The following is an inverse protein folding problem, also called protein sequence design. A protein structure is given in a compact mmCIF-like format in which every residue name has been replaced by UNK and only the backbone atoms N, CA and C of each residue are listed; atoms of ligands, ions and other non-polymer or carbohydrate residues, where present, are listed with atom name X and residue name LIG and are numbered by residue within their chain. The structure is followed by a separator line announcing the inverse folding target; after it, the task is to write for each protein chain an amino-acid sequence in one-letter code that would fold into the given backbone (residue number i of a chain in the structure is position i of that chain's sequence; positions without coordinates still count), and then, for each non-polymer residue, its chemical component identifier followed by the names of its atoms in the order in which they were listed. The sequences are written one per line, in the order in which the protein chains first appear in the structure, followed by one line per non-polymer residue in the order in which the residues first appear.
data_IF_016774453930
#
_entry.id   IF_016774453930
#
_cell.length_a   1.000
_cell.length_b   1.000
_cell.length_c   1.000
_cell.angle_alpha   90.00
_cell.angle_beta   90.00
_cell.angle_gamma   90.00
#
_symmetry.space_group_name_H-M   'P 1'
#
loop_
_entity.id
_entity.type
_entity.pdbx_description
1 polymer ?
#
# COMPACT_ATOMS: atom_id res chain seq x y z
N UNK A 1 -18.25 12.53 3.61
CA UNK A 1 -17.75 13.42 3.85
C UNK A 1 -15.73 12.94 4.37
N UNK A 2 -14.57 13.55 3.94
CA UNK A 2 -13.97 13.44 4.25
C UNK A 2 -13.24 13.66 5.63
N UNK A 3 -12.69 12.64 6.38
CA UNK A 3 -11.55 12.85 7.53
C UNK A 3 -10.37 13.55 7.36
N UNK A 4 -9.47 13.37 6.87
CA UNK A 4 -8.72 14.23 6.49
C UNK A 4 -8.39 14.79 5.18
N UNK A 5 -8.29 16.11 5.02
CA UNK A 5 -7.69 16.79 3.85
C UNK A 5 -6.59 17.47 4.05
N UNK A 6 -5.21 17.34 3.22
CA UNK A 6 -4.07 17.24 2.69
C UNK A 6 -4.12 18.36 1.05
N UNK A 7 -4.08 19.66 1.24
CA UNK A 7 -3.83 20.47 0.33
C UNK A 7 -2.43 21.37 0.00
N UNK A 8 -2.08 21.03 -1.59
CA UNK A 8 -0.96 21.28 -1.70
C UNK A 8 0.65 21.54 -0.59
N UNK A 9 0.34 20.51 -0.03
CA UNK A 9 1.19 20.37 1.47
C UNK A 9 2.84 20.39 0.77
N UNK A 10 3.95 21.53 1.06
CA UNK A 10 5.15 21.28 0.72
C UNK A 10 5.70 20.81 2.06
N UNK A 11 6.97 20.27 2.53
CA UNK A 11 7.76 19.31 3.55
C UNK A 11 9.12 20.32 2.89
N UNK A 12 9.80 20.61 3.91
CA UNK A 12 11.45 20.98 3.53
C UNK A 12 12.29 20.18 4.63
N UNK A 13 13.26 19.44 4.22
CA UNK A 13 14.36 19.00 5.58
C UNK A 13 15.62 19.72 4.77
N UNK A 14 16.16 20.34 5.85
CA UNK A 14 17.73 21.09 5.52
C UNK A 14 17.61 21.59 4.33
N UNK A 15 16.77 22.41 3.78
CA UNK A 15 16.59 23.42 2.80
C UNK A 15 16.63 22.30 1.59
N UNK A 16 16.00 21.44 1.60
CA UNK A 16 15.56 20.57 0.29
C UNK A 16 14.16 20.19 0.33
N UNK A 17 13.43 20.31 -0.60
CA UNK A 17 11.72 19.73 -0.56
C UNK A 17 11.76 18.35 -0.21
N UNK A 18 11.00 17.81 0.06
CA UNK A 18 10.67 16.63 0.64
C UNK A 18 9.58 16.20 -0.04
N UNK A 19 8.56 17.21 0.58
CA UNK A 19 7.12 17.16 -0.52
C UNK A 19 7.08 17.96 -1.24
N UNK A 20 6.57 17.92 -2.29
CA UNK A 20 6.35 19.18 -3.28
C UNK A 20 4.80 18.91 -3.45
N UNK A 21 3.93 20.35 -3.55
CA UNK A 21 2.24 20.62 -3.47
C UNK A 21 1.31 19.39 -3.96
N UNK A 22 1.93 18.37 -2.13
CA UNK A 22 1.19 17.00 -2.29
C UNK A 22 -0.10 17.40 -1.87
N UNK A 23 -1.09 16.80 -2.70
CA UNK A 23 -2.72 16.88 -2.10
C UNK A 23 -2.99 15.40 -1.99
N UNK A 24 -3.98 15.11 -0.55
CA UNK A 24 -4.61 13.87 -0.59
C UNK A 24 -5.23 13.90 0.76
N UNK A 25 -6.59 13.56 0.12
CA UNK A 25 -7.86 13.36 0.77
C UNK A 25 -7.80 12.07 1.61
N UNK A 26 -8.53 11.59 2.68
CA UNK A 26 -9.05 10.12 3.73
C UNK A 26 -10.24 10.24 3.63
N UNK A 27 -11.15 9.78 3.53
CA UNK A 27 -12.61 9.51 3.74
C UNK A 27 -12.83 9.04 5.33
N UNK A 28 -13.93 9.50 5.55
CA UNK A 28 -14.28 8.47 7.53
C UNK A 28 -14.01 6.98 6.81
N UNK A 29 -13.69 6.48 8.07
CA UNK A 29 -13.43 4.82 8.18
C UNK A 29 -12.59 4.11 6.80
N UNK A 30 -12.30 5.02 6.00
CA UNK A 30 -10.86 4.80 4.64
C UNK A 30 -9.82 4.41 5.43
N UNK A 31 -8.96 3.46 4.73
CA UNK A 31 -7.50 2.64 5.03
C UNK A 31 -6.95 3.45 3.94
N UNK A 32 -6.02 4.56 3.65
CA UNK A 32 -5.16 4.33 3.07
C UNK A 32 -3.48 4.52 3.25
N UNK A 33 -3.05 3.40 2.26
CA UNK A 33 -1.84 3.30 2.09
C UNK A 33 -0.73 3.95 1.56
N UNK A 34 0.26 4.64 2.35
CA UNK A 34 1.61 5.19 1.25
C UNK A 34 2.62 4.06 0.63
N UNK A 35 2.59 3.97 -0.60
CA UNK A 35 3.37 2.45 -1.00
C UNK A 35 4.26 4.03 -2.00
N UNK A 36 5.62 3.21 -1.84
CA UNK A 36 6.94 3.88 -2.82
C UNK A 36 7.91 3.73 -1.65
N UNK A 37 9.24 3.67 -3.11
CA UNK A 37 10.44 3.53 -2.43
C UNK A 37 11.04 3.99 -1.15
N UNK A 38 12.18 3.74 -0.77
CA UNK A 38 12.36 4.61 0.89
C UNK A 38 13.06 5.73 0.19
N UNK A 39 12.42 6.77 1.41
CA UNK A 39 13.45 8.35 1.27
C UNK A 39 12.59 8.87 -0.10
N UNK A 40 11.00 8.72 -0.25
CA UNK A 40 10.39 8.84 -1.15
C UNK A 40 9.07 10.31 -0.77
N UNK A 41 9.17 10.29 0.97
CA UNK A 41 8.64 11.59 1.56
C UNK A 41 7.86 10.88 2.03
N UNK A 42 6.98 9.41 2.48
CA UNK A 42 6.15 8.94 2.63
C UNK A 42 6.35 9.32 4.32
N UNK A 43 6.85 9.16 5.22
CA UNK A 43 7.28 9.13 6.56
C UNK A 43 7.15 10.55 7.31
N UNK A 44 7.71 11.54 5.72
CA UNK A 44 7.29 12.91 6.26
C UNK A 44 6.76 13.89 6.26
N UNK A 45 5.15 12.94 5.18
CA UNK A 45 3.90 13.26 5.62
C UNK A 45 3.13 12.82 6.62
N UNK A 46 3.09 11.62 7.03
CA UNK A 46 2.80 11.02 8.34
C UNK A 46 3.41 12.02 9.19
N UNK A 47 4.44 12.44 9.27
CA UNK A 47 4.77 13.52 10.57
C UNK A 47 4.07 14.76 10.89
N UNK A 48 4.23 15.51 9.05
CA UNK A 48 3.77 16.47 8.96
C UNK A 48 2.24 16.78 9.58
N UNK A 49 1.55 15.24 9.03
CA UNK A 49 -0.02 15.12 9.34
C UNK A 49 -0.12 15.21 11.20
N UNK A 50 0.74 14.72 11.40
CA UNK A 50 1.34 14.26 13.45
C UNK A 50 1.32 15.61 14.20
N UNK A 51 1.59 16.63 13.16
CA UNK A 51 2.21 18.35 13.62
C UNK A 51 3.71 17.84 14.26
N UNK A 52 4.80 16.77 13.96
CA UNK A 52 5.81 16.39 14.29
C UNK A 52 6.68 17.31 13.18
N UNK A 53 6.37 17.42 12.43
CA UNK A 53 7.00 18.19 11.14
C UNK A 53 6.58 19.31 10.91
N UNK A 54 6.95 20.78 11.09
CA UNK A 54 6.14 21.78 10.45
C UNK A 54 6.43 22.00 8.95
N UNK A 55 4.65 22.53 8.11
CA UNK A 55 4.67 22.24 6.63
C UNK A 55 5.64 23.67 6.34
N UNK A 56 6.06 23.60 5.24
CA UNK A 56 6.37 25.39 4.19
C UNK A 56 5.38 25.73 3.76
N UNK A 57 4.33 24.40 3.17
CA UNK A 57 3.28 25.42 2.22
C UNK A 57 2.13 24.46 2.26
N UNK A 58 1.05 24.75 1.87
CA UNK A 58 -0.57 24.19 2.16
C UNK A 58 -0.92 24.30 3.50
N UNK A 59 -2.44 23.19 3.39
CA UNK A 59 -2.97 23.12 4.68
C UNK A 59 -3.32 21.53 5.16
N UNK A 60 -3.84 21.40 6.29
CA UNK A 60 -3.68 20.50 6.70
C UNK A 60 -5.17 20.46 7.14
N UNK A 61 -6.22 19.43 7.25
CA UNK A 61 -7.71 19.72 7.69
C UNK A 61 -8.05 17.97 8.31
N UNK A 62 -8.67 18.50 9.81
CA UNK A 62 -9.30 17.37 10.11
C UNK A 62 -10.64 17.40 10.46
N UNK A 63 -11.68 16.67 9.71
CA UNK A 63 -12.69 17.12 9.60
C UNK A 63 -13.45 18.69 9.11
N UNK A 64 -13.84 19.49 10.22
CA UNK A 64 -13.75 21.10 9.80
C UNK A 64 -12.75 21.62 10.55
N UNK A 65 -11.72 21.07 11.30
CA UNK A 65 -10.57 21.78 11.84
C UNK A 65 -9.67 21.67 10.93
N UNK A 66 -8.72 23.14 10.71
CA UNK A 66 -7.19 22.97 10.71
C UNK A 66 -6.48 22.99 10.91
N UNK A 67 -5.46 22.03 10.96
CA UNK A 67 -4.74 21.49 11.51
C UNK A 67 -3.46 22.29 11.73
N UNK A 68 -2.66 22.64 10.55
CA UNK A 68 -1.90 22.90 9.94
C UNK A 68 -1.57 23.87 8.61
N UNK A 69 -1.40 25.28 8.79
CA UNK A 69 -1.29 26.02 7.57
C UNK A 69 -1.53 27.54 7.74
N UNK A 70 -1.87 28.44 7.04
CA UNK A 70 -1.85 29.68 7.14
C UNK A 70 -2.56 30.44 8.81
N UNK A 71 -1.41 31.04 9.51
CA UNK A 71 -2.22 31.21 10.61
C UNK A 71 -2.92 30.04 11.90
N UNK A 72 -2.27 28.85 11.46
CA UNK A 72 -2.73 27.66 12.25
C UNK A 72 -1.51 26.91 12.19
N UNK A 73 -1.63 26.36 13.91
CA UNK A 73 -0.49 25.33 14.17
C UNK A 73 -0.87 24.54 15.02
N UNK A 74 -1.62 23.40 15.13
CA UNK A 74 -2.21 22.46 16.14
C UNK A 74 -0.85 22.09 16.67
N UNK A 75 -0.86 21.67 17.79
CA UNK A 75 0.69 20.61 18.89
C UNK A 75 -0.16 19.35 18.49
N UNK A 76 0.57 18.35 18.44
CA UNK A 76 0.39 16.84 18.21
C UNK A 76 -0.66 16.13 18.91
N UNK A 77 -0.66 16.55 20.40
CA UNK A 77 -1.21 16.58 21.57
C UNK A 77 -2.67 16.93 21.19
N UNK A 78 -3.07 17.65 20.74
CA UNK A 78 -4.19 18.51 20.83
C UNK A 78 -4.70 17.51 19.16
N UNK A 79 -4.27 17.30 17.89
CA UNK A 79 -4.82 16.92 16.81
C UNK A 79 -6.12 15.83 16.87
N UNK A 80 -6.17 15.15 18.30
CA UNK A 80 -7.26 13.74 18.14
C UNK A 80 -6.80 12.73 16.84
N UNK A 81 -5.31 12.54 16.68
CA UNK A 81 -4.83 11.45 15.99
C UNK A 81 -3.62 10.51 16.76
N UNK A 82 -3.97 9.64 16.33
CA UNK A 82 -3.25 8.09 16.87
C UNK A 82 -2.04 7.98 16.08
N UNK A 83 -1.09 7.96 16.89
CA UNK A 83 0.02 6.84 15.83
C UNK A 83 1.07 6.24 16.41
N UNK A 84 2.09 5.52 15.69
CA UNK A 84 2.20 4.00 15.81
C UNK A 84 3.53 4.64 15.13
N UNK A 85 4.78 4.11 15.32
CA UNK A 85 5.84 4.27 15.22
C UNK A 85 6.71 2.96 14.85
N UNK A 86 7.19 3.10 13.82
CA UNK A 86 8.02 1.62 13.34
C UNK A 86 8.49 0.82 14.26
N UNK A 87 9.05 1.25 15.27
CA UNK A 87 10.09 0.59 16.86
C UNK A 87 8.29 0.37 17.72
N UNK A 88 7.60 0.81 17.33
CA UNK A 88 5.99 0.80 18.68
C UNK A 88 6.56 1.74 19.50
N UNK A 89 7.24 2.45 19.88
CA UNK A 89 7.75 3.50 20.69
C UNK A 89 7.44 2.86 22.19
N UNK A 90 6.93 1.77 22.38
CA UNK A 90 6.55 1.40 23.84
C UNK A 90 7.52 1.63 24.86
N UNK A 91 7.30 2.57 26.10
CA UNK A 91 7.95 2.83 27.20
C UNK A 91 8.49 1.61 27.66
N UNK A 92 9.42 1.28 27.91
CA UNK A 92 10.41 -0.22 28.11
C UNK A 92 10.47 -0.30 29.87
N UNK A 93 10.28 0.77 30.86
CA UNK A 93 10.07 0.83 32.00
C UNK A 93 8.29 1.21 32.54
N UNK A 94 7.52 0.87 31.43
CA UNK A 94 6.49 0.61 32.27
C UNK A 94 5.69 -0.50 31.69
N UNK A 95 4.52 -1.03 32.56
CA UNK A 95 3.52 -2.17 32.02
C UNK A 95 3.04 -2.32 30.90
N UNK A 96 2.37 -3.26 30.72
CA UNK A 96 1.43 -2.80 29.24
C UNK A 96 -0.12 -2.10 29.70
N UNK A 97 -0.35 -2.32 30.80
CA UNK A 97 -1.32 -1.49 31.27
C UNK A 97 -1.04 -0.15 31.65
N UNK A 98 0.19 0.29 31.91
CA UNK A 98 0.37 1.86 32.00
C UNK A 98 1.13 2.43 30.70
N UNK A 99 1.89 1.39 30.16
CA UNK A 99 1.86 2.14 28.51
C UNK A 99 0.44 2.02 27.62
N UNK A 100 -0.67 1.46 27.82
CA UNK A 100 -1.61 1.56 27.01
C UNK A 100 -2.32 3.10 27.66
N UNK A 101 -2.50 2.69 29.38
CA UNK A 101 -3.59 3.86 30.08
C UNK A 101 -1.74 5.92 29.89
N UNK A 102 -1.45 5.53 29.38
CA UNK A 102 -0.68 6.26 29.14
C UNK A 102 -0.85 7.67 28.91
N UNK A 103 -1.89 7.98 27.78
CA UNK A 103 -3.05 9.35 27.67
C UNK A 103 -3.73 9.61 28.12
N UNK A 104 -4.39 8.68 29.12
CA UNK A 104 -5.09 9.04 29.74
C UNK A 104 -5.64 9.72 31.12
N UNK A 105 -4.55 10.71 31.08
CA UNK A 105 -4.13 11.60 32.14
C UNK A 105 -5.29 12.24 33.21
N UNK A 106 -6.38 12.46 32.02
CA UNK A 106 -7.69 13.06 32.64
C UNK A 106 -8.51 12.13 33.76
N UNK A 107 -8.24 11.37 33.55
CA UNK A 107 -9.24 10.21 34.45
C UNK A 107 -8.93 9.74 35.57
N UNK A 108 -9.80 9.67 36.81
CA UNK A 108 -9.59 9.02 37.57
C UNK A 108 -9.22 7.46 37.57
N UNK A 109 -8.70 6.50 38.41
CA UNK A 109 -8.05 5.59 38.68
C UNK A 109 -8.81 4.38 38.17
N UNK A 110 -9.81 4.43 38.72
CA UNK A 110 -10.98 3.02 38.00
C UNK A 110 -11.19 3.41 36.96
N UNK A 111 -12.11 4.46 36.69
CA UNK A 111 -12.54 4.94 34.79
C UNK A 111 -10.90 5.03 33.73
N UNK A 112 -10.06 5.04 34.36
CA UNK A 112 -8.69 4.66 33.80
C UNK A 112 -8.33 2.68 33.09
N UNK A 113 -8.55 2.47 34.79
CA UNK A 113 -8.59 1.15 34.51
C UNK A 113 -9.02 0.23 33.84
N UNK A 114 -10.42 0.98 33.72
CA UNK A 114 -11.81 0.33 32.74
C UNK A 114 -11.84 0.17 31.18
N UNK A 115 -10.93 1.53 30.90
CA UNK A 115 -10.82 1.93 29.63
C UNK A 115 -9.42 1.16 29.31
N UNK A 116 -8.02 0.99 30.05
CA UNK A 116 -7.18 -0.12 30.02
C UNK A 116 -8.03 -1.29 29.60
N UNK A 117 -8.44 -1.96 30.13
CA UNK A 117 -9.13 -3.32 30.23
C UNK A 117 -10.23 -3.91 29.18
N UNK A 118 -10.95 -2.46 28.33
CA UNK A 118 -11.55 -2.51 27.51
C UNK A 118 -10.66 -2.33 26.18
N UNK A 119 -9.37 -1.41 26.18
CA UNK A 119 -8.30 -1.57 25.21
C UNK A 119 -7.62 -2.71 25.09
N UNK A 120 -7.22 -3.67 26.42
CA UNK A 120 -6.58 -4.99 26.47
C UNK A 120 -7.35 -6.21 25.60
N UNK A 121 -8.80 -5.89 25.74
CA UNK A 121 -9.50 -6.78 25.04
C UNK A 121 -9.67 -6.47 23.52
N UNK A 122 -9.78 -5.69 23.45
CA UNK A 122 -9.97 -5.15 21.68
C UNK A 122 -8.91 -5.55 20.99
N UNK A 123 -7.83 -5.99 21.59
CA UNK A 123 -6.61 -6.32 20.64
C UNK A 123 -5.94 -7.71 21.33
N UNK A 124 -7.12 -8.67 22.29
CA UNK A 124 -6.81 -9.83 22.32
C UNK A 124 -5.45 -10.07 23.41
N UNK A 125 -5.69 -8.89 24.23
CA UNK A 125 -3.94 -8.86 25.38
C UNK A 125 -4.38 -9.28 26.67
N UNK A 126 -5.78 -9.67 26.59
CA UNK A 126 -6.22 -9.53 28.15
C UNK A 126 -5.52 -10.58 29.42
N UNK A 127 -5.33 -10.13 30.78
CA UNK A 127 -4.24 -10.31 31.62
C UNK A 127 -3.17 -10.50 30.94
N UNK A 128 -2.57 -9.46 30.00
CA UNK A 128 -1.19 -9.16 30.19
C UNK A 128 -0.72 -7.71 30.80
N UNK A 129 -1.74 -7.09 31.38
CA UNK A 129 -1.57 -6.21 31.41
C UNK A 129 -0.49 -5.90 32.88
N UNK A 130 -0.29 -6.76 33.40
CA UNK A 130 1.18 -6.50 34.12
C UNK A 130 2.68 -6.70 33.85
N UNK A 131 2.46 -7.33 32.40
CA UNK A 131 4.33 -7.60 31.84
C UNK A 131 4.76 -6.33 31.10
N UNK A 132 6.12 -6.44 31.13
CA UNK A 132 6.59 -5.67 30.53
C UNK A 132 6.75 -5.62 29.17
N UNK A 133 6.94 -4.72 27.77
CA UNK A 133 7.33 -4.96 26.47
C UNK A 133 7.89 -6.42 26.15
N UNK A 134 9.74 -6.27 27.18
CA UNK A 134 10.55 -6.63 26.81
C UNK A 134 9.95 -8.60 27.32
N UNK A 135 8.96 -8.43 27.68
CA UNK A 135 8.13 -10.33 27.86
C UNK A 135 7.10 -10.63 26.95
N UNK A 136 7.06 -9.77 26.14
CA UNK A 136 6.46 -9.88 24.74
C UNK A 136 6.65 -10.33 23.30
N UNK A 137 6.26 -10.95 22.45
CA UNK A 137 6.78 -11.20 21.25
C UNK A 137 5.85 -9.96 20.56
N UNK A 138 6.84 -9.79 19.18
CA UNK A 138 6.53 -8.59 18.69
C UNK A 138 5.45 -8.35 18.04
N UNK A 139 4.33 -9.52 17.66
CA UNK A 139 3.07 -9.07 17.41
C UNK A 139 2.67 -8.51 18.94
N UNK A 140 2.72 -9.01 20.34
CA UNK A 140 2.49 -8.41 20.97
C UNK A 140 2.40 -7.37 21.37
N UNK A 141 3.76 -6.82 21.18
CA UNK A 141 3.99 -5.20 21.36
C UNK A 141 3.34 -4.23 20.57
N UNK A 142 3.54 -5.02 18.90
CA UNK A 142 2.73 -3.91 18.07
C UNK A 142 1.19 -3.79 18.80
N UNK A 143 0.44 -5.00 19.20
CA UNK A 143 -0.96 -4.95 19.59
C UNK A 143 -1.24 -3.77 21.17
N UNK A 144 -0.11 -3.57 22.16
CA UNK A 144 -0.09 -2.61 22.93
C UNK A 144 -0.16 -1.85 22.25
N UNK A 145 1.09 -1.05 21.25
CA UNK A 145 0.68 0.00 20.46
C UNK A 145 -0.47 0.56 20.33
N UNK A 146 -0.94 -0.44 19.13
CA UNK A 146 -2.31 0.19 18.79
C UNK A 146 -3.53 0.10 20.11
N UNK A 147 -3.23 -0.33 21.28
CA UNK A 147 -4.72 -0.05 21.91
C UNK A 147 -3.69 0.87 22.49
N UNK A 148 -2.54 1.35 23.03
CA UNK A 148 -2.11 2.38 23.44
C UNK A 148 -2.76 3.85 22.35
N UNK A 149 -2.72 3.81 20.82
CA UNK A 149 -3.19 4.83 20.55
C UNK A 149 -4.54 4.58 20.21
N UNK A 150 -5.15 3.89 20.45
CA UNK A 150 -7.24 3.11 20.12
C UNK A 150 -7.62 4.04 21.54
N UNK A 151 -6.84 3.97 22.94
CA UNK A 151 -7.20 4.26 24.19
C UNK A 151 -7.80 5.92 23.93
N UNK A 152 -7.11 6.54 23.69
CA UNK A 152 -7.85 8.14 23.66
C UNK A 152 -8.59 8.51 22.54
N UNK A 153 -9.44 7.15 21.73
CA UNK A 153 -10.45 7.41 20.71
C UNK A 153 -10.18 8.51 19.91
N UNK A 154 -9.01 8.40 18.95
CA UNK A 154 -8.54 9.28 17.78
C UNK A 154 -9.83 9.35 16.71
N UNK A 155 -9.52 10.23 15.66
CA UNK A 155 -10.27 10.16 14.80
C UNK A 155 -9.61 9.63 13.27
N UNK A 156 -8.25 9.46 13.25
CA UNK A 156 -7.65 9.37 12.56
C UNK A 156 -6.14 8.26 13.18
N UNK A 157 -5.90 7.52 12.70
CA UNK A 157 -4.73 6.21 12.59
C UNK A 157 -3.71 7.12 12.07
N UNK A 158 -2.26 7.07 12.35
CA UNK A 158 -1.04 7.05 11.48
C UNK A 158 -0.41 6.39 11.84
N UNK A 159 0.16 5.10 10.84
CA UNK A 159 1.27 3.75 10.97
C UNK A 159 2.52 4.04 9.87
N UNK A 160 3.57 4.06 10.68
CA UNK A 160 4.79 3.76 9.98
C UNK A 160 5.22 2.59 9.94
N UNK A 161 5.28 1.69 8.69
CA UNK A 161 5.80 0.78 8.65
C UNK A 161 5.30 -0.41 10.16
N UNK A 162 4.32 -0.18 10.56
CA UNK A 162 3.68 -1.03 11.54
C UNK A 162 3.91 -2.36 11.55
N UNK A 163 4.08 -3.25 10.30
CA UNK A 163 4.21 -4.95 10.29
C UNK A 163 5.66 -5.17 10.05
N UNK A 164 6.42 -4.08 9.86
CA UNK A 164 8.12 -4.37 9.57
C UNK A 164 8.92 -5.39 10.40
N UNK A 165 8.57 -5.02 12.02
CA UNK A 165 9.43 -5.96 12.88
C UNK A 165 8.48 -7.97 13.09
N UNK A 166 7.53 -7.54 12.28
CA UNK A 166 6.81 -8.63 12.30
C UNK A 166 7.14 -10.14 12.20
N UNK A 167 7.17 -11.82 12.01
CA UNK A 167 7.41 -12.61 11.32
C UNK A 167 6.36 -12.97 10.42
N UNK A 168 6.95 -13.23 8.91
CA UNK A 168 6.05 -13.29 8.08
C UNK A 168 4.99 -14.08 7.95
N UNK A 169 4.82 -15.14 9.09
CA UNK A 169 4.16 -16.24 9.04
C UNK A 169 2.67 -15.82 9.72
N UNK A 170 2.71 -14.91 11.12
CA UNK A 170 1.44 -13.93 11.84
C UNK A 170 1.30 -12.75 11.03
N UNK A 171 2.49 -12.26 10.49
CA UNK A 171 2.40 -10.95 9.88
C UNK A 171 1.09 -10.71 9.16
N UNK A 172 0.45 -11.26 8.12
CA UNK A 172 -0.76 -11.71 7.28
C UNK A 172 -2.09 -11.63 8.03
N UNK A 173 -1.62 -12.64 9.44
CA UNK A 173 -3.16 -12.37 9.73
C UNK A 173 -3.19 -11.12 11.07
N UNK A 174 -2.63 -10.94 11.02
CA UNK A 174 -2.30 -9.80 12.42
C UNK A 174 -2.66 -8.38 11.62
N UNK A 175 -2.23 -8.52 9.99
CA UNK A 175 -2.79 -7.11 9.26
C UNK A 175 -4.30 -7.15 9.27
N UNK A 176 -5.20 -8.48 9.16
CA UNK A 176 -6.14 -8.73 8.87
C UNK A 176 -6.92 -8.17 10.01
N UNK A 177 -6.63 -8.75 11.04
CA UNK A 177 -7.29 -8.70 12.39
C UNK A 177 -6.97 -7.15 12.31
N UNK A 178 -5.92 -6.55 12.16
CA UNK A 178 -6.06 -4.79 12.77
C UNK A 178 -6.79 -3.92 12.03
N UNK A 179 -7.15 -4.18 10.59
CA UNK A 179 -7.82 -3.93 9.26
C UNK A 179 -9.28 -4.12 9.78
N UNK A 180 -9.87 -5.44 10.15
CA UNK A 180 -11.06 -5.61 11.03
C UNK A 180 -11.72 -4.65 12.00
N UNK A 181 -10.49 -4.48 13.20
CA UNK A 181 -10.56 -3.62 14.36
C UNK A 181 -10.78 -2.39 13.72
N UNK A 182 -9.58 -1.68 13.16
CA UNK A 182 -10.69 -0.23 12.69
C UNK A 182 -11.49 0.13 12.49
N UNK A 183 -11.97 -0.57 10.93
CA UNK A 183 -13.21 -0.85 10.43
C UNK A 183 -14.58 -0.93 11.27
N UNK A 184 -14.02 -1.51 12.47
CA UNK A 184 -15.07 -1.91 13.68
C UNK A 184 -15.58 -0.92 14.09
N UNK A 185 -14.44 -0.27 14.50
CA UNK A 185 -14.09 1.41 15.20
C UNK A 185 -14.89 2.42 14.80
N UNK A 186 -14.71 2.11 13.31
CA UNK A 186 -15.07 3.52 12.59
C UNK A 186 -13.82 4.63 12.18
N UNK A 187 -12.47 3.62 12.57
CA UNK A 187 -11.44 4.89 12.51
C UNK A 187 -10.81 5.15 11.10
N UNK A 188 -10.24 5.95 10.58
CA UNK A 188 -9.85 6.36 9.53
C UNK A 188 -7.97 5.85 9.91
N UNK A 189 -7.95 5.52 8.69
CA UNK A 189 -6.15 5.45 9.03
C UNK A 189 -5.38 5.61 7.65
N UNK A 190 -3.92 5.94 8.11
CA UNK A 190 -3.12 6.39 6.86
C UNK A 190 -2.00 5.64 7.16
N UNK A 191 -1.72 4.06 6.83
CA UNK A 191 -0.37 3.36 6.77
C UNK A 191 0.87 3.77 5.71
N UNK A 192 1.97 3.47 6.50
CA UNK A 192 3.04 3.50 5.41
C UNK A 192 3.92 2.19 5.15
N UNK A 193 3.90 1.33 3.74
CA UNK A 193 4.98 0.06 3.90
C UNK A 193 5.38 0.12 2.56
N UNK A 194 5.98 -0.65 2.66
CA UNK A 194 6.92 -0.86 0.93
C UNK A 194 7.26 -2.09 0.59
N UNK A 195 6.09 -2.95 1.34
CA UNK A 195 5.57 -4.48 0.83
C UNK A 195 4.01 -4.39 0.42
N UNK A 196 4.33 -4.64 -0.67
CA UNK A 196 2.87 -4.54 -1.99
C UNK A 196 1.60 -5.38 -1.64
N UNK A 197 2.05 -6.59 -1.13
CA UNK A 197 1.28 -7.26 -0.06
C UNK A 197 -0.01 -7.46 1.19
N UNK A 198 1.19 -6.63 1.67
CA UNK A 198 0.70 -5.27 3.34
C UNK A 198 -0.37 -4.07 2.88
N UNK A 199 -0.07 -3.93 1.49
CA UNK A 199 -0.76 -2.40 1.17
C UNK A 199 -2.18 -3.13 0.54
N UNK A 200 -1.89 -4.42 -0.63
CA UNK A 200 -2.97 -5.02 -0.73
C UNK A 200 -4.54 -5.67 -0.06
N UNK A 201 -3.63 -6.07 1.11
CA UNK A 201 -4.22 -6.52 2.25
C UNK A 201 -5.32 -5.58 2.80
N UNK A 202 -4.07 -4.73 3.45
CA UNK A 202 -4.57 -3.61 4.65
C UNK A 202 -5.56 -2.32 3.71
N UNK A 203 -5.47 -2.13 2.60
CA UNK A 203 -5.86 -0.47 2.29
C UNK A 203 -6.93 -0.68 1.77
N UNK A 204 -7.59 0.22 1.58
CA UNK A 204 -9.24 0.93 0.56
C UNK A 204 -8.44 0.92 -0.59
N UNK A 205 -7.48 1.93 -0.24
CA UNK A 205 -6.93 2.87 -1.47
C UNK A 205 -5.77 3.10 -1.21
N UNK A 206 -4.68 2.65 -2.59
CA UNK A 206 -3.11 3.08 -2.48
C UNK A 206 -2.79 4.41 -2.94
N UNK A 207 -1.98 5.07 -2.48
CA UNK A 207 -1.13 6.40 -2.38
C UNK A 207 0.07 5.97 -3.45
N UNK A 208 0.54 5.81 -4.11
CA UNK A 208 1.72 5.19 -4.66
C UNK A 208 2.69 6.58 -4.62
N UNK A 209 3.61 6.96 -3.66
CA UNK A 209 4.83 7.70 -4.20
C UNK A 209 5.87 7.29 -4.63
N UNK A 210 6.49 8.54 -5.56
CA UNK A 210 7.54 8.68 -6.21
C UNK A 210 8.41 10.25 -6.19
N UNK A 211 9.29 10.37 -5.51
CA UNK A 211 10.21 11.35 -5.39
C UNK A 211 9.44 12.90 -4.80
N UNK A 212 8.96 12.60 -3.72
CA UNK A 212 8.23 13.44 -3.26
C UNK A 212 6.72 14.45 -3.59
N UNK A 213 6.50 13.20 -4.21
CA UNK A 213 5.00 13.43 -5.18
C UNK A 213 4.07 12.05 -5.32
N UNK A 214 2.96 12.13 -5.19
CA UNK A 214 1.75 11.11 -5.95
C UNK A 214 1.39 10.91 -6.63
N UNK A 215 1.80 9.63 -7.77
CA UNK A 215 1.72 9.25 -8.80
C UNK A 215 0.60 9.01 -9.27
N UNK A 216 -0.35 8.13 -8.55
CA UNK A 216 -1.51 7.53 -8.49
C UNK A 216 -2.01 7.17 -7.25
N UNK A 217 -3.26 7.54 -7.23
CA UNK A 217 -4.14 7.12 -6.37
C UNK A 217 -5.23 6.42 -6.74
N UNK A 218 -5.69 5.19 -6.03
CA UNK A 218 -6.88 4.64 -6.28
C UNK A 218 -7.14 3.02 -5.47
N UNK A 219 -8.10 2.22 -5.92
CA UNK A 219 -8.26 0.94 -5.15
C UNK A 219 -7.14 0.15 -5.81
N UNK A 220 -6.30 -0.88 -4.75
CA UNK A 220 -5.16 -1.75 -5.35
C UNK A 220 -5.16 -2.23 -6.80
N UNK A 221 -6.42 -3.45 -6.98
CA UNK A 221 -6.55 -3.75 -7.75
C UNK A 221 -6.68 -2.81 -9.44
N UNK A 222 -7.08 -1.51 -9.23
CA UNK A 222 -7.34 -0.81 -10.15
C UNK A 222 -6.44 -0.26 -10.32
N UNK A 223 -4.81 0.17 -9.65
CA UNK A 223 -4.00 0.46 -9.83
C UNK A 223 -3.46 -0.31 -10.49
N UNK A 224 -3.15 -1.96 -9.65
CA UNK A 224 -2.42 -2.59 -10.73
C UNK A 224 -2.58 -2.99 -12.43
N UNK A 225 -4.10 -3.08 -12.08
CA UNK A 225 -4.61 -3.59 -13.63
C UNK A 225 -4.81 -2.37 -14.63
N UNK A 226 -4.94 -1.20 -14.36
CA UNK A 226 -5.21 0.14 -15.10
C UNK A 226 -4.07 1.06 -14.34
N UNK A 227 -2.74 1.06 -14.63
CA UNK A 227 -1.84 1.76 -14.18
C UNK A 227 -1.54 3.15 -15.07
N UNK A 228 -1.56 4.10 -14.70
CA UNK A 228 -1.32 5.67 -15.25
C UNK A 228 -0.18 5.46 -16.13
N UNK A 229 0.87 4.98 -16.17
CA UNK A 229 2.23 4.65 -16.59
C UNK A 229 3.12 3.93 -16.00
N UNK A 230 4.02 3.48 -16.84
CA UNK A 230 5.04 2.40 -16.36
C UNK A 230 5.41 2.29 -15.39
N UNK A 231 5.70 3.27 -14.36
CA UNK A 231 6.58 3.52 -12.90
C UNK A 231 5.19 2.59 -12.20
N UNK A 232 4.40 3.50 -12.16
CA UNK A 232 2.82 2.62 -11.61
C UNK A 232 3.01 0.91 -11.94
N UNK A 233 3.27 0.38 -13.22
CA UNK A 233 3.32 -0.31 -13.75
C UNK A 233 3.89 -1.45 -12.96
N UNK A 234 5.41 -1.01 -13.08
CA UNK A 234 6.55 -1.97 -12.98
C UNK A 234 6.64 -1.76 -11.38
N UNK A 235 6.43 -0.67 -10.49
CA UNK A 235 6.51 -0.56 -9.07
C UNK A 235 5.49 -1.65 -8.63
N UNK A 236 4.18 -2.08 -9.20
CA UNK A 236 2.88 -2.90 -8.81
C UNK A 236 3.48 -4.68 -9.10
N UNK A 237 4.08 -4.53 -9.82
CA UNK A 237 4.41 -6.20 -10.23
C UNK A 237 5.04 -6.07 -11.40
N UNK A 238 5.26 -7.99 -11.71
CA UNK A 238 5.91 -8.07 -12.88
C UNK A 238 5.16 -7.61 -14.29
N UNK A 239 5.89 -6.73 -15.33
CA UNK A 239 5.35 -6.58 -16.75
C UNK A 239 6.04 -7.51 -17.55
N UNK A 240 4.98 -7.86 -19.20
CA UNK A 240 5.78 -7.68 -20.24
C UNK A 240 5.66 -6.63 -21.19
N UNK A 241 6.20 -5.88 -21.97
CA UNK A 241 5.80 -4.80 -23.19
C UNK A 241 6.08 -5.38 -24.50
N UNK A 242 4.99 -5.21 -25.19
CA UNK A 242 5.20 -5.87 -26.39
C UNK A 242 4.82 -4.38 -27.64
N UNK A 243 5.69 -4.26 -28.25
CA UNK A 243 5.17 -3.67 -29.66
C UNK A 243 4.08 -4.30 -30.25
N UNK A 244 3.28 -2.78 -30.43
CA UNK A 244 1.90 -3.00 -30.74
C UNK A 244 1.31 -1.87 -31.63
N UNK A 245 0.58 -2.19 -33.09
CA UNK A 245 -0.12 -1.82 -33.81
C UNK A 245 -1.33 -1.62 -33.28
N UNK A 246 -1.89 -0.90 -33.36
CA UNK A 246 -3.82 -0.81 -33.15
C UNK A 246 -4.31 -0.82 -34.75
N UNK A 247 -5.13 -2.43 -34.51
CA UNK A 247 -5.95 -2.94 -35.68
C UNK A 247 -7.41 -2.21 -35.75
N UNK A 248 -8.26 -1.96 -34.22
CA UNK A 248 -8.94 -1.56 -34.59
C UNK A 248 -9.70 -1.20 -33.12
N UNK A 249 -10.51 -0.52 -32.48
CA UNK A 249 -11.34 0.10 -31.37
C UNK A 249 -10.87 -0.88 -30.28
N UNK A 250 -11.47 -2.18 -30.45
CA UNK A 250 -10.64 -3.20 -29.13
C UNK A 250 -8.95 -4.04 -29.45
N UNK A 251 -8.42 -3.94 -30.77
CA UNK A 251 -7.78 -5.22 -30.58
C UNK A 251 -6.20 -4.66 -31.08
N UNK A 252 -5.01 -4.77 -30.76
CA UNK A 252 -3.49 -4.71 -31.25
C UNK A 252 -2.84 -5.70 -32.01
N UNK A 253 -2.16 -5.51 -32.78
CA UNK A 253 -1.10 -6.74 -33.55
C UNK A 253 0.35 -6.46 -32.67
N UNK A 254 0.13 -7.74 -32.48
CA UNK A 254 1.64 -7.44 -31.85
C UNK A 254 2.82 -9.16 -32.39
N UNK A 255 3.78 -9.42 -31.47
CA UNK A 255 4.53 -10.12 -32.25
C UNK A 255 3.65 -12.18 -31.67
N UNK A 256 3.01 -11.71 -31.01
CA UNK A 256 2.43 -12.69 -30.20
C UNK A 256 0.92 -12.89 -30.83
N UNK A 257 0.69 -12.01 -32.36
CA UNK A 257 -0.58 -12.36 -33.51
C UNK A 257 -1.16 -11.04 -32.93
N UNK A 258 -2.54 -11.07 -33.34
CA UNK A 258 -4.01 -10.09 -32.69
C UNK A 258 -3.91 -10.36 -31.48
N UNK A 259 -4.36 -9.32 -30.60
CA UNK A 259 -4.60 -9.64 -29.32
C UNK A 259 -5.92 -8.63 -29.14
N UNK A 260 -7.14 -9.05 -28.61
CA UNK A 260 -8.40 -8.04 -28.42
C UNK A 260 -8.71 -8.31 -27.03
N UNK A 261 -9.09 -6.69 -26.59
CA UNK A 261 -9.53 -6.47 -25.34
C UNK A 261 -11.17 -6.84 -24.85
N UNK A 262 -11.24 -6.71 -23.64
CA UNK A 262 -12.45 -6.99 -23.18
C UNK A 262 -13.48 -5.55 -23.30
N UNK A 263 -12.52 -4.29 -23.79
CA UNK A 263 -12.79 -2.84 -23.79
C UNK A 263 -12.03 -1.92 -24.69
N UNK A 264 -13.19 -1.32 -25.43
CA UNK A 264 -12.53 -0.45 -26.30
C UNK A 264 -11.39 0.30 -25.97
N UNK A 265 -9.76 0.78 -26.25
CA UNK A 265 -9.02 1.61 -25.87
C UNK A 265 -8.71 2.61 -26.10
N UNK A 266 -9.58 3.03 -27.09
CA UNK A 266 -9.33 4.51 -27.25
C UNK A 266 -8.40 4.82 -28.13
N UNK A 267 -7.84 4.01 -28.75
CA UNK A 267 -6.51 4.90 -29.89
C UNK A 267 -6.93 4.61 -31.17
N UNK A 268 -5.94 5.53 -31.99
CA UNK A 268 -6.73 5.66 -33.15
C UNK A 268 -5.98 4.11 -34.23
N UNK A 269 -6.25 3.90 -35.21
CA UNK A 269 -6.06 3.02 -35.89
C UNK A 269 -4.72 2.98 -36.73
N UNK A 270 -3.59 1.88 -36.77
CA UNK A 270 -2.73 2.32 -37.39
C UNK A 270 -1.33 2.71 -36.09
N UNK A 271 -1.70 3.19 -35.36
CA UNK A 271 -1.06 3.77 -33.99
C UNK A 271 -0.15 2.78 -33.32
N UNK A 272 0.97 2.84 -33.52
CA UNK A 272 2.68 2.15 -32.58
C UNK A 272 2.15 2.75 -31.24
N UNK A 273 2.38 1.34 -30.56
CA UNK A 273 2.15 1.29 -29.20
C UNK A 273 3.35 0.76 -28.28
N UNK A 274 2.94 0.59 -26.71
CA UNK A 274 3.38 -0.82 -26.33
C UNK A 274 2.55 -1.07 -25.35
N UNK A 275 2.39 -2.31 -25.75
CA UNK A 275 0.73 -3.23 -24.73
C UNK A 275 1.83 -4.15 -23.56
N UNK A 276 1.09 -3.71 -22.25
CA UNK A 276 1.51 -3.63 -21.35
C UNK A 276 0.82 -5.30 -20.92
N UNK A 277 1.67 -6.40 -20.51
CA UNK A 277 0.41 -7.77 -19.86
C UNK A 277 1.69 -7.53 -18.94
N UNK A 278 0.67 -8.65 -18.12
CA UNK A 278 1.22 -9.38 -16.71
C UNK A 278 1.31 -10.44 -16.84
N UNK A 279 2.61 -10.71 -15.92
CA UNK A 279 2.80 -12.23 -16.41
C UNK A 279 1.69 -13.60 -15.97
N UNK A 280 0.53 -13.21 -15.06
CA UNK A 280 -0.52 -14.21 -14.99
C UNK A 280 -1.46 -14.00 -16.09
N UNK A 281 -1.42 -12.86 -17.08
CA UNK A 281 -2.34 -13.08 -18.13
C UNK A 281 -1.45 -13.66 -19.28
N UNK A 282 -0.76 -14.22 -19.06
CA UNK A 282 -0.19 -14.98 -20.06
C UNK A 282 -0.02 -16.57 -19.93
N UNK A 283 -0.99 -17.21 -20.57
CA UNK A 283 -1.32 -18.95 -20.20
C UNK A 283 -0.83 -19.24 -21.51
N UNK A 284 -0.24 -20.46 -20.60
CA UNK A 284 1.19 -21.43 -21.89
C UNK A 284 0.80 -22.54 -21.69
N UNK A 285 0.33 -23.35 -22.79
CA UNK A 285 0.32 -24.46 -22.99
C UNK A 285 1.41 -25.41 -23.78
N UNK A 286 2.09 -26.78 -22.97
CA UNK A 286 3.02 -27.32 -23.35
C UNK A 286 2.65 -27.85 -24.96
N UNK A 287 3.63 -27.61 -25.77
CA UNK A 287 3.40 -28.23 -27.26
C UNK A 287 4.50 -28.85 -27.88
N UNK A 288 4.60 -29.94 -28.44
CA UNK A 288 6.35 -30.29 -28.88
C UNK A 288 6.48 -29.29 -30.24
N UNK A 289 5.43 -29.00 -30.85
CA UNK A 289 5.53 -27.84 -31.96
C UNK A 289 5.17 -26.56 -32.05
N UNK A 290 5.20 -26.10 -30.50
CA UNK A 290 5.02 -25.13 -30.01
C UNK A 290 6.17 -23.72 -30.23
N UNK A 291 5.49 -22.63 -30.88
CA UNK A 291 6.51 -21.48 -31.42
C UNK A 291 7.41 -21.04 -30.61
N UNK A 292 7.19 -20.90 -29.30
CA UNK A 292 7.51 -20.31 -28.09
C UNK A 292 8.44 -21.35 -27.41
N UNK A 293 10.32 -20.90 -27.60
CA UNK A 293 10.98 -21.73 -26.05
C UNK A 293 10.92 -21.23 -24.76
N UNK A 294 10.31 -22.45 -23.98
CA UNK A 294 10.98 -22.24 -22.65
C UNK A 294 12.33 -21.95 -22.37
N UNK A 295 12.93 -20.99 -21.85
CA UNK A 295 14.18 -20.52 -21.35
C UNK A 295 14.44 -21.15 -19.60
N UNK A 296 13.68 -20.55 -18.91
CA UNK A 296 13.96 -20.94 -17.26
C UNK A 296 12.73 -21.37 -17.01
N UNK A 297 12.42 -22.41 -16.24
CA UNK A 297 11.27 -22.48 -15.03
C UNK A 297 11.81 -22.16 -14.11
N UNK A 298 10.63 -21.75 -12.55
CA UNK A 298 11.32 -21.70 -11.55
C UNK A 298 10.15 -21.58 -10.26
N UNK A 299 9.80 -22.86 -9.72
CA UNK A 299 8.74 -23.29 -8.87
C UNK A 299 9.45 -22.08 -7.84
N UNK A 300 7.85 -21.53 -7.17
CA UNK A 300 7.44 -20.55 -6.32
C UNK A 300 6.92 -20.70 -4.83
N UNK A 301 6.56 -21.87 -5.27
CA UNK A 301 5.84 -22.45 -3.88
C UNK A 301 4.18 -23.07 -4.02
N UNK A 302 3.42 -21.65 -4.85
CA UNK A 302 2.16 -21.43 -4.98
C UNK A 302 1.84 -21.03 -6.54
N UNK A 303 2.93 -20.62 -7.29
CA UNK A 303 3.17 -20.52 -9.04
C UNK A 303 4.23 -21.00 -9.42
N UNK A 304 4.68 -21.03 -11.13
CA UNK A 304 5.63 -21.06 -11.67
C UNK A 304 6.08 -19.95 -12.34
N UNK A 305 7.02 -19.41 -12.04
CA UNK A 305 7.48 -18.60 -13.01
C UNK A 305 8.12 -19.28 -14.07
N UNK A 306 7.77 -18.36 -15.16
CA UNK A 306 8.54 -19.36 -16.59
C UNK A 306 9.14 -18.13 -17.20
N UNK A 307 10.14 -18.13 -17.72
CA UNK A 307 11.01 -17.15 -18.96
C UNK A 307 10.74 -18.07 -20.19
N UNK A 308 10.07 -17.53 -21.17
CA UNK A 308 9.83 -17.93 -22.27
C UNK A 308 10.79 -17.00 -23.77
N UNK A 309 11.27 -17.63 -24.85
CA UNK A 309 11.38 -16.54 -25.98
C UNK A 309 10.57 -17.06 -27.20
N UNK A 310 9.87 -16.33 -27.77
CA UNK A 310 9.61 -15.76 -28.77
C UNK A 310 10.25 -14.69 -30.18
N UNK A 311 11.06 -15.33 -30.87
CA UNK A 311 11.92 -14.45 -31.85
C UNK A 311 13.20 -14.00 -30.67
N UNK A 312 13.24 -12.49 -31.20
CA UNK A 312 13.90 -11.93 -30.60
C UNK A 312 13.22 -11.25 -29.23
N UNK A 313 12.04 -11.81 -28.60
CA UNK A 313 11.44 -11.24 -27.71
C UNK A 313 11.40 -12.44 -26.28
N UNK A 314 11.65 -11.97 -25.12
CA UNK A 314 11.45 -12.63 -24.35
C UNK A 314 10.56 -11.61 -23.10
N UNK A 315 10.05 -12.95 -22.58
CA UNK A 315 8.58 -12.48 -21.98
C UNK A 315 8.84 -14.03 -20.84
N UNK A 316 8.41 -13.07 -19.46
CA UNK A 316 7.67 -14.03 -18.06
C UNK A 316 6.10 -14.07 -17.98
N UNK A 317 5.52 -15.26 -18.20
CA UNK A 317 4.98 -15.97 -17.23
C UNK A 317 4.43 -16.29 -15.92
N UNK A 318 3.18 -15.98 -15.70
CA UNK A 318 2.87 -17.05 -14.35
C UNK A 318 2.23 -17.80 -14.22
N UNK A 319 2.42 -19.43 -14.06
CA UNK A 319 1.45 -20.32 -14.04
C UNK A 319 1.53 -21.30 -13.08
N UNK A 320 0.27 -22.13 -12.95
CA UNK A 320 -0.10 -22.53 -11.54
C UNK A 320 0.96 -23.77 -11.56
N UNK A 321 1.23 -24.81 -12.63
CA UNK A 321 1.93 -25.54 -12.37
C UNK A 321 3.29 -25.57 -13.76
N UNK A 322 4.55 -26.16 -13.23
CA UNK A 322 5.62 -26.04 -14.33
C UNK A 322 4.90 -26.66 -15.73
N UNK A 323 5.74 -26.40 -16.52
CA UNK A 323 5.47 -26.92 -18.05
C UNK A 323 6.29 -28.11 -17.90
N UNK A 324 5.15 -29.28 -18.69
CA UNK A 324 6.54 -30.22 -19.44
C UNK A 324 6.81 -30.29 -20.70
N UNK A 325 7.97 -29.93 -20.88
CA UNK A 325 8.74 -29.70 -21.88
C UNK A 325 9.70 -28.75 -22.26
N UNK A 326 9.93 -28.30 -23.32
CA UNK A 326 10.63 -26.90 -23.71
C UNK A 326 9.95 -26.17 -24.53
N UNK A 327 8.98 -26.81 -25.19
CA UNK A 327 7.82 -25.42 -26.20
C UNK A 327 6.87 -25.11 -25.73
N UNK A 328 6.13 -23.85 -25.97
CA UNK A 328 4.82 -23.93 -25.51
C UNK A 328 3.93 -23.15 -26.83
N UNK A 329 2.62 -23.11 -26.68
CA UNK A 329 1.91 -22.20 -27.13
C UNK A 329 1.43 -20.89 -26.23
N UNK A 330 1.66 -19.72 -26.52
CA UNK A 330 1.32 -18.83 -25.99
C UNK A 330 -0.91 -18.00 -26.05
N UNK A 331 -1.20 -18.13 -24.85
CA UNK A 331 -2.37 -17.27 -24.94
C UNK A 331 -2.65 -16.36 -24.27
N UNK A 332 -3.14 -15.21 -24.70
CA UNK A 332 -3.71 -14.31 -23.69
C UNK A 332 -4.97 -14.20 -23.34
N UNK A 333 -4.99 -14.10 -22.27
CA UNK A 333 -6.72 -13.70 -21.48
C UNK A 333 -7.08 -12.53 -21.80
N UNK A 334 -8.36 -13.09 -21.85
CA UNK A 334 -9.01 -11.30 -22.21
C UNK A 334 -8.98 -10.53 -21.08
N UNK A 335 -8.48 -9.46 -21.16
CA UNK A 335 -8.67 -8.05 -19.76
C UNK A 335 -8.79 -6.75 -20.93
N UNK A 336 -8.97 -5.26 -20.07
CA UNK A 336 -8.77 -4.49 -20.79
C UNK A 336 -7.27 -3.82 -21.13
N UNK A 337 -7.20 -4.10 -22.28
CA UNK A 337 -5.41 -3.65 -22.77
C UNK A 337 -5.24 -2.07 -22.25
N UNK A 338 -4.18 -2.20 -21.29
CA UNK A 338 -2.74 -1.00 -21.58
C UNK A 338 -1.99 -0.43 -22.10
N UNK A 339 -2.26 0.38 -22.88
CA UNK A 339 -1.23 1.00 -23.97
C UNK A 339 -0.32 2.18 -23.65
N UNK A 340 0.78 1.91 -23.75
CA UNK A 340 1.52 3.28 -23.49
C UNK A 340 2.40 3.67 -24.78
N UNK A 341 2.99 4.74 -24.60
CA UNK A 341 3.40 5.60 -25.73
C UNK A 341 4.77 4.54 -25.98
N UNK A 342 5.67 4.55 -27.45
CA UNK A 342 6.98 3.84 -27.23
C UNK A 342 7.56 5.06 -26.55
N UNK A 343 8.38 4.14 -25.78
CA UNK A 343 9.72 4.72 -25.13
C UNK A 343 10.56 5.14 -26.41
N UNK A 344 10.64 6.65 -26.15
CA UNK A 344 12.00 7.24 -27.11
C UNK A 344 13.30 6.80 -27.69
#
# INVERSE_FOLDING_TARGET
LSCLQVENVSCRYNGRNVLEQLSLTVADNEIVCLLGASGCGKTTLLKAIAGLLPLAEGTIRLGDTLLDGPGASVPPEARNIGMIFQDYALFPHLTVADNVGFGLTKLDRSARQQQVDEALALVNLQGLGDRYPHQLSGGQQQRVAIARALVCKPRLMLLDEPFSNIDTQVRMKLILEIRALLKQQGIGAIFVSHSKEEAFAFADRLALFRAGHIEQVGQPEQLYRRPQNRFVAEFLGGVNYLAAEVVDSHCVRTALGVICGSEPHGRAVGELLQLMLRPQQLLLESAADGELKVVEQQFLGHHCRVLFESGELRLEASIGEPLEGVRAWVRVTPHALVLFDPLP
#
